data_IF_392283889576
#
_entry.id   IF_392283889576
#
_cell.length_a   1.000
_cell.length_b   1.000
_cell.length_c   1.000
_cell.angle_alpha   90.00
_cell.angle_beta   90.00
_cell.angle_gamma   90.00
#
_symmetry.space_group_name_H-M   'P 1'
#
loop_
_entity.id
_entity.type
_entity.pdbx_description
1 polymer ?
#
# COMPACT_ATOMS: atom_id res chain seq x y z
N UNK A 1 9.04 -8.28 -6.65
CA UNK A 1 7.43 -7.35 -7.61
C UNK A 1 7.94 -5.44 -6.38
N UNK A 2 8.41 -4.75 -7.46
CA UNK A 2 9.17 -3.56 -7.04
C UNK A 2 7.85 -2.87 -7.36
N UNK A 3 6.85 -1.71 -6.37
CA UNK A 3 5.91 -1.10 -6.60
C UNK A 3 5.94 0.29 -7.18
N UNK A 4 5.18 0.32 -8.64
CA UNK A 4 5.36 1.33 -9.79
C UNK A 4 4.67 2.30 -9.22
N UNK A 5 4.76 4.12 -9.46
CA UNK A 5 3.86 4.80 -8.57
C UNK A 5 2.64 5.28 -8.94
N UNK A 6 2.72 4.57 -10.50
CA UNK A 6 1.63 4.44 -10.99
C UNK A 6 0.34 3.42 -10.72
N UNK A 7 0.85 2.61 -9.77
CA UNK A 7 -0.42 2.09 -9.25
C UNK A 7 -1.18 2.70 -7.99
N UNK A 8 -0.60 3.52 -7.40
CA UNK A 8 -1.34 4.05 -6.83
C UNK A 8 -2.54 5.06 -6.70
N UNK A 9 -3.61 4.78 -6.24
CA UNK A 9 -4.75 6.22 -6.92
C UNK A 9 -4.27 7.58 -6.81
N UNK A 10 -4.44 8.32 -7.57
CA UNK A 10 -4.13 9.90 -7.92
C UNK A 10 -4.47 10.45 -7.01
N UNK A 11 -3.50 11.09 -6.00
CA UNK A 11 -3.26 12.22 -4.98
C UNK A 11 -3.49 11.06 -4.03
N UNK A 12 -3.50 10.16 -3.10
CA UNK A 12 -3.40 9.24 -2.49
C UNK A 12 -1.97 9.21 -2.29
N UNK A 13 -0.71 9.09 -2.81
CA UNK A 13 0.47 8.90 -2.35
C UNK A 13 1.23 10.29 -1.63
N UNK A 14 1.28 9.67 -0.78
CA UNK A 14 2.28 10.92 0.13
C UNK A 14 3.44 10.44 0.76
N UNK A 15 4.61 11.13 0.44
CA UNK A 15 6.22 11.17 0.83
C UNK A 15 5.68 10.99 2.72
N UNK A 16 6.77 10.38 3.47
CA UNK A 16 6.54 10.26 5.04
C UNK A 16 7.92 11.06 5.10
N UNK A 17 8.38 11.80 6.07
CA UNK A 17 9.45 12.53 6.14
C UNK A 17 9.11 12.89 7.87
N UNK A 18 9.42 12.47 9.02
CA UNK A 18 10.63 11.22 8.63
C UNK A 18 9.56 10.23 8.06
N UNK A 19 10.54 8.86 8.06
CA UNK A 19 9.99 7.93 8.02
C UNK A 19 9.39 6.70 9.02
N UNK A 20 8.45 6.28 9.01
CA UNK A 20 7.66 5.87 10.13
C UNK A 20 7.93 4.04 9.86
N UNK A 21 8.09 3.94 11.54
CA UNK A 21 8.39 2.02 11.69
C UNK A 21 6.88 1.29 11.06
N UNK A 22 7.04 0.29 10.53
CA UNK A 22 5.37 0.01 10.63
C UNK A 22 5.84 -1.78 10.72
N UNK A 23 4.96 -2.46 11.19
CA UNK A 23 5.22 -4.07 11.11
C UNK A 23 3.94 -4.44 9.78
N UNK A 24 4.41 -5.78 9.71
CA UNK A 24 4.09 -6.92 8.19
C UNK A 24 2.92 -7.82 9.37
N UNK A 25 3.21 -8.12 10.32
CA UNK A 25 2.00 -9.18 11.37
C UNK A 25 2.86 -10.32 10.79
N UNK A 26 3.79 -10.38 10.48
CA UNK A 26 4.82 -11.71 10.52
C UNK A 26 6.28 -11.73 11.66
N UNK A 27 5.91 -10.54 12.68
CA UNK A 27 7.31 -9.85 13.63
C UNK A 27 8.45 -8.99 13.17
N UNK A 28 8.11 -9.08 11.83
CA UNK A 28 8.89 -8.14 11.18
C UNK A 28 8.34 -6.62 11.22
N UNK A 29 9.27 -5.50 11.36
CA UNK A 29 9.43 -4.50 10.84
C UNK A 29 9.84 -3.64 10.16
N UNK A 30 9.86 -2.50 9.33
CA UNK A 30 10.48 -1.61 8.50
C UNK A 30 10.04 -0.43 8.76
N UNK A 31 10.91 0.68 8.49
CA UNK A 31 10.44 2.08 7.49
C UNK A 31 9.77 2.61 6.55
N UNK A 32 8.38 2.66 7.05
CA UNK A 32 8.24 3.19 5.14
C UNK A 32 8.14 4.82 5.43
N UNK A 33 8.55 4.74 3.99
CA UNK A 33 9.14 6.31 3.62
C UNK A 33 7.88 6.97 2.55
N UNK A 34 6.94 6.21 2.12
CA UNK A 34 5.50 6.56 1.58
C UNK A 34 4.63 6.06 1.80
N UNK A 35 3.06 6.38 2.03
CA UNK A 35 2.40 5.55 2.43
C UNK A 35 1.20 6.14 1.08
N UNK A 36 0.16 5.16 0.18
CA UNK A 36 -0.49 5.58 -0.59
C UNK A 36 -2.00 4.14 -0.92
N UNK A 37 -2.90 4.80 -1.30
CA UNK A 37 -3.88 3.57 -1.88
C UNK A 37 -3.82 2.68 -3.25
N UNK A 38 -3.70 1.76 -3.12
CA UNK A 38 -3.71 0.90 -4.31
C UNK A 38 -4.91 0.17 -4.99
N UNK A 39 -5.71 0.28 -5.58
CA UNK A 39 -6.66 -0.55 -5.55
C UNK A 39 -6.19 -1.78 -6.37
N UNK A 40 -6.58 -2.94 -5.67
CA UNK A 40 -5.97 -4.50 -6.52
C UNK A 40 -8.05 -4.96 -7.15
N UNK A 41 -7.36 -4.85 -8.03
CA UNK A 41 -8.59 -5.87 -8.79
C UNK A 41 -8.47 -7.35 -8.57
N UNK A 42 -9.01 -7.63 -7.66
CA UNK A 42 -9.30 -9.08 -7.73
C UNK A 42 -10.44 -9.19 -7.60
N UNK A 43 -10.99 -10.94 -7.84
CA UNK A 43 -12.35 -11.62 -8.22
C UNK A 43 -11.95 -12.75 -7.09
N UNK A 44 -12.79 -12.25 -6.24
CA UNK A 44 -12.78 -13.21 -4.72
C UNK A 44 -14.27 -13.47 -4.83
N UNK A 45 -14.72 -14.60 -5.43
CA UNK A 45 -15.73 -15.15 -5.65
C UNK A 45 -16.99 -14.30 -5.13
N UNK A 46 -17.67 -13.56 -6.91
CA UNK A 46 -18.31 -13.29 -7.12
C UNK A 46 -19.23 -11.72 -6.28
N UNK A 47 -18.09 -11.08 -6.08
CA UNK A 47 -17.92 -9.66 -5.87
C UNK A 47 -16.83 -9.15 -5.11
N UNK A 48 -16.51 -8.16 -5.67
CA UNK A 48 -15.41 -6.94 -5.02
C UNK A 48 -14.35 -6.53 -5.13
N UNK A 49 -14.01 -4.99 -5.78
CA UNK A 49 -12.89 -4.35 -5.68
C UNK A 49 -12.42 -4.22 -4.09
N UNK A 50 -11.11 -4.49 -4.11
CA UNK A 50 -10.04 -4.59 -2.66
C UNK A 50 -9.39 -3.39 -2.98
N UNK A 51 -9.86 -2.42 -1.59
CA UNK A 51 -8.88 -1.58 -1.54
C UNK A 51 -7.49 -1.81 -0.59
N UNK A 52 -6.41 -1.84 -1.26
CA UNK A 52 -5.09 -2.32 -0.38
C UNK A 52 -4.77 -0.88 -0.04
N UNK A 53 -4.31 -0.76 1.26
CA UNK A 53 -3.25 0.59 1.77
C UNK A 53 -1.94 -0.02 1.87
N UNK A 54 -0.69 0.13 0.89
CA UNK A 54 0.55 -0.04 0.98
C UNK A 54 1.01 0.85 1.85
N UNK A 55 1.74 0.16 2.58
CA UNK A 55 3.07 1.00 3.79
C UNK A 55 3.89 0.64 3.62
#
# INVERSE_FOLDING_TARGET
MVPHRSWFEPGTYHVLHPPRTISFGDESSVNAIGIGTVILQATVGKKGLQYCTVK
#
